data_IF_317264054225
#
_entry.id   IF_317264054225
#
_cell.length_a   1.000
_cell.length_b   1.000
_cell.length_c   1.000
_cell.angle_alpha   90.00
_cell.angle_beta   90.00
_cell.angle_gamma   90.00
#
_symmetry.space_group_name_H-M   'P 1'
#
loop_
_entity.id
_entity.type
_entity.pdbx_description
1 polymer ?
#
# COMPACT_ATOMS: atom_id res chain seq x y z
N UNK A 1 0.70 4.39 12.38
CA UNK A 1 -0.67 4.41 12.99
C UNK A 1 -2.22 4.57 11.96
N UNK A 2 -2.93 3.56 12.11
CA UNK A 2 -4.39 3.92 12.16
C UNK A 2 -4.99 3.71 12.94
N UNK A 3 -6.20 3.67 12.35
CA UNK A 3 -7.44 3.46 13.23
C UNK A 3 -8.80 3.70 13.05
N UNK A 4 -9.87 3.65 13.85
CA UNK A 4 -11.66 3.67 13.68
C UNK A 4 -11.95 5.00 14.73
N UNK A 5 -12.49 5.62 13.97
CA UNK A 5 -13.71 7.07 14.69
C UNK A 5 -15.06 6.30 14.08
N UNK A 6 -15.41 6.10 15.46
CA UNK A 6 -17.49 6.77 15.33
C UNK A 6 -17.66 7.96 15.77
N UNK A 7 -18.68 8.32 14.59
CA UNK A 7 -19.20 9.64 14.97
C UNK A 7 -20.63 9.67 14.53
N UNK A 8 -21.10 10.88 15.00
CA UNK A 8 -22.75 11.30 15.00
C UNK A 8 -22.59 11.51 13.19
N UNK A 9 -23.49 10.92 12.68
CA UNK A 9 -23.98 11.48 11.31
C UNK A 9 -24.27 12.61 11.26
N UNK A 10 -23.84 13.62 10.21
CA UNK A 10 -24.69 14.82 9.94
C UNK A 10 -24.88 15.06 8.53
N UNK A 11 -25.10 16.37 7.95
CA UNK A 11 -25.50 16.13 6.21
C UNK A 11 -24.42 16.59 5.22
N UNK A 12 -23.23 16.19 5.62
CA UNK A 12 -21.98 16.31 5.22
C UNK A 12 -21.15 14.85 5.15
N UNK A 13 -20.35 14.42 3.96
CA UNK A 13 -19.64 13.61 4.17
C UNK A 13 -18.74 13.56 4.68
N UNK A 14 -19.00 12.47 5.84
CA UNK A 14 -18.00 12.01 7.28
C UNK A 14 -17.55 13.43 8.50
N UNK A 15 -18.89 14.39 7.96
CA UNK A 15 -18.48 16.18 8.41
C UNK A 15 -18.61 15.85 9.82
N UNK A 16 -19.55 14.83 10.58
CA UNK A 16 -20.32 14.54 11.96
C UNK A 16 -19.22 14.50 12.97
N UNK A 17 -19.87 15.08 14.29
CA UNK A 17 -18.54 14.87 15.67
C UNK A 17 -18.46 13.89 15.83
N UNK A 18 -17.30 13.63 15.81
CA UNK A 18 -16.43 11.98 16.74
C UNK A 18 -17.07 12.22 18.27
N UNK A 19 -17.40 10.40 18.08
CA UNK A 19 -17.91 9.99 19.46
C UNK A 19 -16.59 9.32 20.44
N UNK A 20 -16.20 8.85 19.64
CA UNK A 20 -14.83 7.61 20.25
C UNK A 20 -14.24 7.28 19.41
N UNK A 21 -12.58 6.79 19.40
CA UNK A 21 -11.64 6.86 18.40
C UNK A 21 -11.00 5.41 19.32
N UNK A 22 -10.45 4.58 18.31
CA UNK A 22 -9.22 3.68 18.82
C UNK A 22 -8.41 3.75 17.92
N UNK A 23 -7.00 3.31 18.20
CA UNK A 23 -5.55 3.56 17.40
C UNK A 23 -5.38 1.99 17.03
N UNK A 24 -5.02 1.84 15.85
CA UNK A 24 -4.67 0.36 14.96
C UNK A 24 -3.24 0.49 14.79
N UNK A 25 -2.23 0.13 15.99
CA UNK A 25 -0.68 0.02 15.09
C UNK A 25 -0.55 -0.76 13.79
N UNK A 26 0.21 -0.20 12.71
CA UNK A 26 0.30 -0.56 11.63
C UNK A 26 1.59 -1.83 11.68
N UNK A 27 1.69 -2.90 11.46
CA UNK A 27 2.91 -3.32 11.42
C UNK A 27 3.69 -3.62 9.86
N UNK A 28 5.32 -3.55 10.12
CA UNK A 28 5.85 -3.36 9.85
C UNK A 28 5.69 -3.99 7.79
N UNK A 29 4.81 -5.30 7.99
CA UNK A 29 4.83 -5.53 6.69
C UNK A 29 2.96 -5.76 6.33
N UNK A 30 2.29 -4.92 7.05
CA UNK A 30 1.07 -4.78 6.65
C UNK A 30 0.72 -4.58 5.32
N UNK A 31 -0.41 -5.00 4.96
CA UNK A 31 -1.16 -5.05 3.88
C UNK A 31 -2.08 -4.15 3.99
N UNK A 32 -3.11 -3.61 2.80
CA UNK A 32 -4.37 -3.43 2.63
C UNK A 32 -5.36 -3.94 2.93
N UNK A 33 -5.48 -5.35 2.76
CA UNK A 33 -5.94 -6.15 2.80
C UNK A 33 -5.81 -6.42 4.61
N UNK A 34 -4.84 -7.02 5.09
CA UNK A 34 -4.41 -6.92 6.70
C UNK A 34 -4.70 -5.71 7.50
N UNK A 35 -4.60 -4.87 7.38
CA UNK A 35 -5.17 -3.48 7.76
C UNK A 35 -6.84 -3.52 7.79
N UNK A 36 -7.54 -3.49 6.70
CA UNK A 36 -9.05 -3.85 6.36
C UNK A 36 -9.36 -4.70 7.68
N UNK A 37 -9.01 -6.12 7.80
CA UNK A 37 -9.64 -6.99 8.63
C UNK A 37 -9.02 -6.30 10.40
N UNK A 38 -7.87 -6.07 10.45
CA UNK A 38 -7.68 -5.35 11.82
C UNK A 38 -8.65 -4.20 12.21
N UNK A 39 -8.81 -2.67 11.11
CA UNK A 39 -9.66 -2.21 11.61
C UNK A 39 -11.65 -2.43 11.73
N UNK A 40 -11.69 -3.58 10.63
CA UNK A 40 -13.26 -4.24 10.76
C UNK A 40 -13.62 -4.60 12.09
N UNK A 41 -12.60 -5.42 12.65
CA UNK A 41 -12.33 -6.15 13.89
C UNK A 41 -12.64 -4.77 14.91
N UNK A 42 -12.01 -4.36 15.06
CA UNK A 42 -11.85 -2.73 15.80
C UNK A 42 -13.16 -2.10 15.93
N UNK A 43 -13.04 -1.46 14.65
CA UNK A 43 -14.75 -0.59 14.28
C UNK A 43 -16.00 -1.71 15.41
N UNK A 44 -15.98 -2.43 14.96
CA UNK A 44 -17.07 -3.53 15.45
C UNK A 44 -16.93 -3.36 16.80
N UNK A 45 -16.02 -3.96 17.45
CA UNK A 45 -16.17 -4.12 19.03
C UNK A 45 -16.22 -2.07 19.26
N UNK A 46 -15.39 -1.08 19.21
CA UNK A 46 -15.60 -0.11 19.54
C UNK A 46 -17.29 0.77 19.32
N UNK A 47 -17.99 0.18 18.00
CA UNK A 47 -19.20 0.24 18.08
C UNK A 47 -19.87 -0.10 19.34
N UNK A 48 -20.13 -1.28 19.57
CA UNK A 48 -20.80 -2.13 20.30
C UNK A 48 -20.49 -1.01 21.73
N UNK A 49 -19.27 -0.82 21.99
CA UNK A 49 -19.02 -0.11 23.42
C UNK A 49 -19.55 1.36 23.62
N UNK A 50 -19.16 1.54 22.26
CA UNK A 50 -19.90 3.37 22.06
C UNK A 50 -21.29 3.53 22.51
N UNK A 51 -22.56 2.43 21.36
CA UNK A 51 -23.68 2.93 21.67
C UNK A 51 -24.68 2.76 23.11
N UNK A 52 -23.96 1.61 23.98
CA UNK A 52 -24.77 2.10 25.25
C UNK A 52 -24.32 3.44 26.13
N UNK A 53 -23.15 3.76 26.07
CA UNK A 53 -22.57 5.09 26.67
C UNK A 53 -23.17 6.19 26.08
N UNK A 54 -23.26 6.14 24.72
CA UNK A 54 -24.40 7.46 24.25
C UNK A 54 -25.46 7.44 24.64
N UNK A 55 -26.13 6.41 24.53
CA UNK A 55 -27.62 6.13 25.22
C UNK A 55 -28.01 6.57 26.70
N UNK A 56 -26.77 6.47 27.29
CA UNK A 56 -26.51 6.85 28.54
C UNK A 56 -26.58 8.50 28.58
N UNK A 57 -26.33 9.51 27.42
CA UNK A 57 -25.33 10.72 27.71
C UNK A 57 -23.78 10.64 28.08
N UNK A 58 -22.62 9.31 27.97
CA UNK A 58 -21.83 9.69 28.49
C UNK A 58 -20.60 9.43 27.79
N UNK A 59 -21.06 9.90 26.35
CA UNK A 59 -20.25 10.29 25.15
C UNK A 59 -20.48 11.53 25.16
N UNK A 60 -19.09 12.70 24.92
CA UNK A 60 -19.43 13.68 24.43
C UNK A 60 -18.57 13.70 23.84
N UNK A 61 -19.49 14.51 22.22
CA UNK A 61 -19.12 14.91 20.99
C UNK A 61 -17.90 15.54 21.06
N UNK A 62 -17.10 15.55 20.25
CA UNK A 62 -15.60 16.19 19.29
C UNK A 62 -16.00 16.62 17.92
N UNK A 63 -16.07 17.98 18.23
CA UNK A 63 -15.98 18.25 16.35
C UNK A 63 -14.60 18.30 15.70
N UNK A 64 -14.91 17.86 14.78
CA UNK A 64 -13.93 16.94 13.70
C UNK A 64 -12.88 18.53 13.45
N UNK A 65 -11.47 18.54 13.82
CA UNK A 65 -10.51 19.80 13.17
C UNK A 65 -11.35 20.83 11.58
N UNK A 66 -11.75 21.72 11.28
CA UNK A 66 -12.08 22.10 10.35
C UNK A 66 -10.36 22.33 9.31
N UNK A 67 -9.20 21.94 9.87
CA UNK A 67 -8.02 21.96 9.09
C UNK A 67 -7.58 20.14 8.99
N UNK A 68 -7.85 19.38 7.92
CA UNK A 68 -7.67 18.23 7.47
C UNK A 68 -5.52 18.19 7.81
N UNK A 69 -5.10 17.42 8.50
CA UNK A 69 -3.49 17.13 8.28
C UNK A 69 -3.15 16.33 7.22
N UNK A 70 -4.43 15.80 6.39
CA UNK A 70 -3.73 14.70 5.44
C UNK A 70 -4.70 15.44 4.25
N UNK A 71 -3.89 14.80 3.51
CA UNK A 71 -4.89 14.99 1.89
C UNK A 71 -6.03 14.36 1.82
N UNK A 72 -7.56 14.61 1.46
CA UNK A 72 -8.75 13.92 1.47
C UNK A 72 -8.30 12.36 0.47
N UNK A 73 -8.60 11.21 1.29
CA UNK A 73 -8.83 10.35 0.96
C UNK A 73 -9.89 9.95 0.28
N UNK A 74 -9.68 9.98 -1.42
CA UNK A 74 -10.43 9.30 -2.14
C UNK A 74 -10.85 8.12 -2.55
N UNK A 75 -11.45 7.36 -3.14
CA UNK A 75 -11.56 6.38 -3.39
C UNK A 75 -10.69 5.45 -4.12
N UNK A 76 -10.27 4.60 -4.06
CA UNK A 76 -8.84 3.59 -4.83
C UNK A 76 -9.52 3.38 -6.18
N UNK A 77 -8.98 3.61 -6.95
CA UNK A 77 -9.56 2.94 -8.44
C UNK A 77 -8.23 1.66 -9.12
N UNK A 78 -8.77 1.17 -10.27
CA UNK A 78 -7.43 -0.02 -10.50
C UNK A 78 -6.45 0.80 -11.06
N UNK A 79 -6.46 2.18 -11.46
CA UNK A 79 -5.03 2.67 -11.98
C UNK A 79 -4.33 2.91 -10.76
N UNK A 80 -4.80 3.70 -9.15
CA UNK A 80 -4.04 3.49 -8.75
C UNK A 80 -2.95 2.25 -8.50
N UNK A 81 -3.43 1.15 -8.68
CA UNK A 81 -2.48 -0.12 -8.72
C UNK A 81 -1.02 -0.28 -9.59
N UNK A 82 -1.19 0.67 -10.75
CA UNK A 82 0.12 0.88 -11.83
C UNK A 82 1.25 1.27 -11.24
N UNK A 83 2.40 0.55 -11.70
CA UNK A 83 3.37 0.92 -10.87
C UNK A 83 4.25 1.78 -11.73
N UNK A 84 4.92 2.97 -11.07
CA UNK A 84 5.66 3.86 -11.58
C UNK A 84 7.38 3.54 -11.33
N UNK A 85 7.78 2.63 -12.36
CA UNK A 85 9.49 2.18 -11.82
C UNK A 85 10.42 3.52 -11.59
N UNK A 86 9.98 4.88 -12.16
CA UNK A 86 10.85 5.88 -11.92
C UNK A 86 10.59 6.07 -9.86
N UNK A 87 10.27 6.05 -9.20
CA UNK A 87 9.83 5.66 -7.89
C UNK A 87 11.05 4.95 -7.53
N UNK A 88 11.06 5.07 -5.95
CA UNK A 88 12.42 4.38 -5.58
C UNK A 88 11.81 3.27 -5.09
N UNK A 89 13.05 2.03 -4.78
CA UNK A 89 12.17 0.78 -4.66
C UNK A 89 11.30 0.44 -3.58
N UNK A 90 11.08 1.02 -2.36
CA UNK A 90 10.88 1.44 -1.21
C UNK A 90 9.62 1.81 -1.07
N UNK A 91 8.97 2.97 -1.92
CA UNK A 91 8.01 3.23 -2.15
C UNK A 91 7.12 2.25 -3.37
N UNK A 92 7.62 1.75 -4.29
CA UNK A 92 6.77 0.45 -5.04
C UNK A 92 6.57 -0.50 -4.35
N UNK A 93 7.50 -0.67 -3.13
CA UNK A 93 7.31 -1.99 -2.41
C UNK A 93 5.61 -1.68 -1.55
N UNK A 94 6.34 -0.76 -1.12
CA UNK A 94 4.84 -0.22 -0.15
C UNK A 94 3.63 0.09 -0.90
N UNK A 95 3.35 0.78 -2.10
CA UNK A 95 2.29 0.36 -2.97
C UNK A 95 1.72 -1.11 -3.27
N UNK A 96 2.96 -1.83 -3.37
CA UNK A 96 2.45 -3.17 -3.41
C UNK A 96 1.99 -3.82 -2.76
N UNK A 97 1.83 -3.55 -1.09
CA UNK A 97 1.80 -3.79 0.27
C UNK A 97 0.47 -3.41 0.04
N UNK A 98 0.42 -1.77 0.09
CA UNK A 98 -1.19 -1.29 0.28
C UNK A 98 -2.26 -1.22 -0.91
N UNK A 99 -1.93 -1.71 -2.06
CA UNK A 99 -2.52 -2.36 -2.84
C UNK A 99 -3.04 -4.07 -2.86
N UNK A 100 -2.43 -4.30 -2.00
CA UNK A 100 -2.60 -5.80 -1.97
C UNK A 100 -4.31 -6.08 -0.91
N UNK A 101 -5.09 -7.17 -1.25
CA UNK A 101 -5.48 -7.84 -2.27
C UNK A 101 -6.02 -7.23 -3.32
N UNK A 102 -6.31 -5.82 -3.05
CA UNK A 102 -7.40 -4.92 -4.40
C UNK A 102 -6.86 -3.35 -4.40
N UNK A 103 -6.34 -3.03 -5.12
CA UNK A 103 -6.92 -3.44 -6.62
C UNK A 103 -5.89 -3.95 -6.96
N UNK A 104 -4.82 -4.90 -6.29
CA UNK A 104 -3.34 -5.05 -6.74
C UNK A 104 -2.34 -4.34 -7.78
N UNK A 105 -1.29 -4.23 -7.20
CA UNK A 105 0.05 -3.40 -7.84
C UNK A 105 0.13 -4.08 -9.18
N UNK A 106 0.45 -3.63 -10.75
CA UNK A 106 0.49 -4.38 -11.33
C UNK A 106 2.14 -3.55 -12.45
N UNK A 107 2.43 -3.96 -13.77
CA UNK A 107 2.95 -3.27 -14.56
C UNK A 107 2.48 -3.92 -15.82
N UNK A 108 3.42 -4.00 -17.16
CA UNK A 108 2.76 -4.20 -18.38
C UNK A 108 4.39 -4.77 -19.01
N UNK A 109 3.91 -6.25 -18.96
CA UNK A 109 4.95 -6.87 -20.38
C UNK A 109 4.33 -7.71 -21.40
N UNK A 110 5.25 -7.14 -22.19
CA UNK A 110 4.84 -7.67 -23.93
C UNK A 110 3.35 -6.95 -23.50
N UNK A 111 2.68 -6.18 -23.41
CA UNK A 111 1.46 -5.42 -23.67
C UNK A 111 0.38 -6.57 -22.61
N UNK A 112 0.95 -7.61 -21.66
CA UNK A 112 0.02 -7.75 -20.95
C UNK A 112 0.11 -7.18 -19.89
N UNK A 113 -0.68 -7.38 -18.80
CA UNK A 113 -0.59 -6.91 -17.48
C UNK A 113 0.12 -8.39 -16.12
N UNK A 114 0.91 -7.81 -15.87
CA UNK A 114 1.24 -8.35 -14.81
C UNK A 114 1.08 -7.66 -13.35
N UNK A 115 0.26 -8.77 -12.60
CA UNK A 115 0.28 -7.88 -11.36
C UNK A 115 1.45 -8.54 -10.02
N UNK A 116 1.92 -7.52 -9.67
CA UNK A 116 2.74 -8.00 -8.75
C UNK A 116 2.11 -7.81 -6.94
N UNK A 117 2.54 -9.32 -5.93
CA UNK A 117 1.60 -9.95 -5.23
C UNK A 117 2.97 -9.36 -3.97
N UNK A 118 4.11 -9.76 -4.03
CA UNK A 118 5.21 -9.71 -3.00
C UNK A 118 6.74 -9.63 -3.56
N UNK A 119 7.25 -8.51 -2.50
CA UNK A 119 8.32 -7.78 -3.60
C UNK A 119 9.09 -7.29 -2.52
N UNK A 120 10.36 -7.69 -2.34
CA UNK A 120 11.27 -7.04 -1.43
C UNK A 120 12.28 -5.72 -1.93
N UNK A 121 12.72 -5.22 -1.24
CA UNK A 121 13.74 -3.70 -1.59
C UNK A 121 15.18 -4.61 -1.11
N UNK A 122 15.77 -4.26 -2.03
CA UNK A 122 17.64 -4.86 -2.04
C UNK A 122 17.95 -2.99 -1.34
N UNK A 123 18.48 -2.98 -0.48
CA UNK A 123 18.73 -1.60 0.12
C UNK A 123 20.13 -1.23 -0.45
N UNK A 124 20.65 -0.82 -2.00
CA UNK A 124 22.39 -0.52 -1.71
C UNK A 124 22.49 0.22 -0.95
N UNK A 125 23.29 -0.39 0.17
CA UNK A 125 23.96 0.84 0.68
C UNK A 125 25.46 1.26 0.32
N UNK A 126 25.48 2.57 0.06
CA UNK A 126 26.09 2.99 -0.82
C UNK A 126 25.89 3.16 -2.56
N UNK A 127 25.51 4.79 -2.46
CA UNK A 127 25.46 5.00 -3.94
C UNK A 127 26.61 5.00 -5.05
N UNK A 128 26.96 3.67 -4.63
CA UNK A 128 28.61 3.70 -5.65
C UNK A 128 28.83 2.75 -6.57
N UNK A 129 27.89 1.87 -6.89
CA UNK A 129 28.15 0.60 -7.55
C UNK A 129 27.42 0.98 -9.12
N UNK A 130 26.06 1.80 -8.89
CA UNK A 130 25.29 2.27 -10.41
C UNK A 130 25.95 3.34 -10.97
N UNK A 131 26.70 4.59 -9.72
CA UNK A 131 27.09 5.55 -9.99
C UNK A 131 28.54 5.65 -11.01
N UNK A 132 29.29 4.08 -10.93
CA UNK A 132 30.68 3.91 -11.71
C UNK A 132 30.43 2.71 -13.06
N UNK A 133 28.99 3.06 -13.56
CA UNK A 133 28.76 2.69 -14.93
C UNK A 133 28.73 3.74 -15.83
N UNK A 134 30.03 3.84 -16.25
CA UNK A 134 30.06 5.29 -17.56
C UNK A 134 28.40 4.94 -18.12
N UNK A 135 27.81 5.95 -18.81
CA UNK A 135 27.19 5.96 -19.54
C UNK A 135 25.24 5.70 -19.04
N UNK A 136 25.20 5.07 -17.68
CA UNK A 136 24.20 4.59 -17.53
C UNK A 136 22.90 6.08 -16.61
N UNK A 137 22.21 6.43 -17.58
CA UNK A 137 21.04 7.43 -16.66
C UNK A 137 20.00 6.67 -15.82
N UNK A 138 20.37 6.68 -14.48
CA UNK A 138 18.94 6.17 -13.67
C UNK A 138 18.08 6.22 -13.87
N UNK A 139 17.73 7.39 -14.23
CA UNK A 139 15.66 6.96 -14.64
C UNK A 139 15.89 6.38 -16.03
N UNK A 140 16.66 6.51 -16.90
CA UNK A 140 16.36 5.50 -18.46
C UNK A 140 16.43 4.05 -18.33
N UNK A 141 16.78 3.78 -17.25
CA UNK A 141 16.47 2.47 -17.09
C UNK A 141 15.74 1.47 -16.31
N UNK A 142 14.90 2.48 -15.60
CA UNK A 142 13.77 2.03 -14.93
C UNK A 142 12.89 1.33 -15.33
N UNK A 143 12.18 -0.23 -14.74
CA UNK A 143 11.54 -0.63 -15.39
C UNK A 143 11.73 -1.41 -15.62
N UNK A 144 13.59 -2.01 -15.96
CA UNK A 144 14.16 -2.48 -16.90
C UNK A 144 14.57 -3.67 -16.07
N UNK A 145 14.42 -5.49 -16.30
CA UNK A 145 14.85 -6.17 -15.37
C UNK A 145 16.05 -6.64 -15.23
N UNK A 146 16.95 -6.73 -14.68
CA UNK A 146 18.68 -6.75 -14.41
C UNK A 146 19.04 -7.83 -13.87
N UNK A 147 18.61 -8.38 -13.34
CA UNK A 147 18.97 -10.07 -13.10
C UNK A 147 17.58 -10.80 -12.81
N UNK A 148 17.32 -12.33 -13.40
CA UNK A 148 16.35 -12.82 -13.04
C UNK A 148 16.78 -14.32 -12.68
N UNK A 149 16.77 -15.13 -11.86
CA UNK A 149 17.37 -15.71 -10.99
C UNK A 149 16.35 -16.53 -10.22
N UNK A 150 16.87 -17.54 -9.31
CA UNK A 150 15.67 -18.10 -8.12
C UNK A 150 15.09 -17.68 -7.45
N UNK A 151 16.23 -16.33 -6.30
CA UNK A 151 15.67 -15.20 -5.78
C UNK A 151 14.42 -14.42 -6.13
N UNK A 152 14.53 -14.27 -7.89
CA UNK A 152 13.47 -13.54 -7.69
C UNK A 152 13.35 -12.74 -9.53
N UNK A 153 12.54 -11.44 -10.07
CA UNK A 153 13.21 -10.77 -10.97
C UNK A 153 13.48 -9.32 -10.04
N UNK A 154 15.21 -8.99 -10.42
CA UNK A 154 15.39 -8.15 -9.87
C UNK A 154 14.95 -7.18 -10.98
N UNK A 155 14.39 -6.03 -10.91
CA UNK A 155 14.27 -4.88 -11.30
C UNK A 155 14.52 -3.60 -11.00
N UNK A 156 15.11 -2.84 -11.85
CA UNK A 156 15.87 -1.43 -11.39
C UNK A 156 14.81 -0.56 -11.37
N UNK A 157 14.92 0.34 -10.00
CA UNK A 157 13.80 1.39 -9.95
C UNK A 157 14.11 2.67 -9.85
N UNK A 158 13.77 3.96 -10.00
CA UNK A 158 14.23 5.43 -9.85
C UNK A 158 15.56 5.43 -8.72
N UNK A 159 15.08 4.50 -7.68
CA UNK A 159 16.32 4.86 -6.43
C UNK A 159 16.14 3.38 -6.01
N UNK A 160 17.41 2.16 -5.69
CA UNK A 160 17.64 0.90 -5.90
C UNK A 160 17.07 -0.08 -6.35
N UNK A 161 16.95 -1.38 -6.31
CA UNK A 161 16.45 -2.60 -6.92
C UNK A 161 15.09 -2.89 -5.66
N UNK A 162 13.95 -3.49 -6.77
CA UNK A 162 12.82 -4.33 -5.87
C UNK A 162 12.97 -5.43 -6.87
N UNK A 163 13.31 -6.52 -5.57
CA UNK A 163 13.10 -7.91 -6.05
C UNK A 163 11.46 -8.44 -6.07
N UNK A 164 11.05 -8.74 -7.29
CA UNK A 164 9.81 -9.69 -7.15
C UNK A 164 9.63 -11.03 -7.14
N UNK A 165 9.24 -11.50 -6.04
CA UNK A 165 9.37 -12.90 -5.36
C UNK A 165 7.88 -13.06 -5.99
N UNK A 166 6.86 -12.71 -5.97
CA UNK A 166 5.59 -13.52 -6.41
C UNK A 166 4.94 -12.50 -7.22
N UNK A 167 3.87 -13.36 -8.23
CA UNK A 167 3.72 -12.56 -9.56
C UNK A 167 2.61 -13.11 -10.24
N UNK A 168 1.50 -12.72 -11.14
CA UNK A 168 0.62 -13.03 -11.94
C UNK A 168 0.38 -12.56 -13.28
N UNK A 169 0.92 -13.24 -14.55
CA UNK A 169 0.41 -12.67 -15.33
C UNK A 169 -0.88 -12.89 -15.89
N UNK A 170 -1.22 -11.89 -16.49
CA UNK A 170 -2.73 -12.04 -17.22
C UNK A 170 -2.79 -13.68 -17.72
N UNK A 171 -4.41 -13.97 -17.55
CA UNK A 171 -4.78 -15.04 -17.96
C UNK A 171 -3.77 -16.32 -17.30
N UNK A 172 -3.08 -16.12 -16.22
CA UNK A 172 -2.53 -17.21 -15.73
C UNK A 172 -2.41 -17.27 -14.31
N UNK A 173 -2.06 -18.16 -13.65
CA UNK A 173 -2.77 -18.59 -12.01
C UNK A 173 -0.96 -17.36 -11.29
N UNK A 174 -1.51 -17.24 -9.93
CA UNK A 174 -0.17 -16.33 -9.15
C UNK A 174 0.40 -17.37 -8.62
N UNK A 175 1.48 -17.27 -8.92
CA UNK A 175 3.16 -18.12 -8.27
C UNK A 175 4.16 -17.29 -8.36
N UNK A 176 5.22 -18.21 -7.46
CA UNK A 176 6.38 -17.09 -7.16
C UNK A 176 6.98 -17.11 -8.53
N UNK A 177 7.81 -16.21 -8.08
CA UNK A 177 8.88 -16.04 -9.64
C UNK A 177 10.08 -17.16 -10.31
N UNK A 178 10.29 -17.71 -9.06
CA UNK A 178 11.26 -18.83 -9.73
C UNK A 178 10.38 -20.23 -11.07
N UNK A 179 9.07 -20.00 -10.70
CA UNK A 179 8.32 -21.18 -11.50
C UNK A 179 7.54 -20.13 -12.37
N UNK A 180 7.96 -18.56 -13.03
CA UNK A 180 7.37 -18.20 -13.81
C UNK A 180 8.77 -17.90 -14.29
N UNK A 181 9.89 -18.19 -14.28
CA UNK A 181 11.11 -18.02 -15.22
C UNK A 181 11.54 -19.94 -15.64
#
# INVERSE_FOLDING_TARGET
VSGVTIMKMDEGLDTGDMLTKVEVPLAADETGGSLFDKLAAAGAKLLVETLPKLEKGEVTPEKQPEISTTEYARMIKKEDGKIDWTKSAVEIERQIRAMSPWPSAFTKVNGKNLKIWDAKVIAMFGGDLFSKIPGQNPTKSAGKVWVADETGLHVKTGDGILVIEELQLEGKKRMKTADFL
#
